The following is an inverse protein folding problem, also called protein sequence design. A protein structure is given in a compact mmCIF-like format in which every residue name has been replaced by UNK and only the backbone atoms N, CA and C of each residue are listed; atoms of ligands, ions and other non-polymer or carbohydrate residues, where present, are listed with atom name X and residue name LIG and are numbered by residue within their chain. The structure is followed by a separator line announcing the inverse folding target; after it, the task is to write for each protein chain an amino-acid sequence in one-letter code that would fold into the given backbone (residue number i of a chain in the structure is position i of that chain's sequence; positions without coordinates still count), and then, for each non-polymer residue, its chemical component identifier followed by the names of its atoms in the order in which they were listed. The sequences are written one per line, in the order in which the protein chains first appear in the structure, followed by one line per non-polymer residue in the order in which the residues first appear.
data_IF_890156943103
#
_entry.id   IF_890156943103
#
_cell.length_a   1.000
_cell.length_b   1.000
_cell.length_c   1.000
_cell.angle_alpha   90.00
_cell.angle_beta   90.00
_cell.angle_gamma   90.00
#
_symmetry.space_group_name_H-M   'P 1'
#
loop_
_entity.id
_entity.type
_entity.pdbx_description
1 polymer ?
#
# COMPACT_ATOMS: atom_id res chain seq x y z
N UNK A 1 -14.78 -4.27 -28.44
CA UNK A 1 -13.44 -3.50 -27.89
C UNK A 1 -14.18 -2.91 -26.52
N UNK A 2 -13.43 -3.02 -25.60
CA UNK A 2 -13.72 -1.97 -24.36
C UNK A 2 -12.73 -0.28 -24.96
N UNK A 3 -13.57 1.18 -24.70
CA UNK A 3 -13.16 1.94 -24.26
C UNK A 3 -11.74 2.13 -23.94
N UNK A 4 -10.81 1.50 -23.14
CA UNK A 4 -9.56 1.67 -23.25
C UNK A 4 -8.72 1.08 -23.87
N UNK A 5 -9.72 -0.15 -24.37
CA UNK A 5 -8.93 -0.64 -25.90
C UNK A 5 -8.28 0.26 -26.94
N UNK A 6 -9.23 0.81 -27.16
CA UNK A 6 -9.26 1.83 -28.22
C UNK A 6 -8.25 3.16 -27.33
N UNK A 7 -8.89 4.03 -26.59
CA UNK A 7 -7.74 4.54 -26.24
C UNK A 7 -6.18 4.32 -26.34
N UNK A 8 -5.90 3.24 -25.53
CA UNK A 8 -4.44 2.26 -25.64
C UNK A 8 -4.47 2.31 -26.71
N UNK A 9 -4.72 2.18 -27.71
CA UNK A 9 -4.12 1.94 -29.19
C UNK A 9 -3.86 3.65 -29.63
N UNK A 10 -4.63 3.74 -29.82
CA UNK A 10 -4.64 5.52 -30.26
C UNK A 10 -3.22 6.48 -29.34
N UNK A 11 -3.39 5.93 -28.11
CA UNK A 11 -1.98 6.98 -27.41
C UNK A 11 -0.69 6.28 -27.81
N UNK A 12 -0.83 4.99 -28.03
CA UNK A 12 0.39 4.41 -28.46
C UNK A 12 0.66 4.94 -29.75
N UNK A 13 -0.11 5.00 -30.50
CA UNK A 13 0.34 5.54 -32.04
C UNK A 13 0.71 6.82 -32.41
N UNK A 14 -0.03 7.75 -31.21
CA UNK A 14 0.40 9.16 -31.21
C UNK A 14 1.39 9.51 -30.50
N UNK A 15 2.36 8.66 -29.64
CA UNK A 15 3.36 8.67 -29.21
C UNK A 15 4.40 8.12 -30.30
N UNK A 16 4.63 8.00 -30.79
CA UNK A 16 5.25 6.85 -32.41
C UNK A 16 5.32 5.88 -32.48
N UNK A 17 4.21 5.43 -31.93
CA UNK A 17 4.04 3.32 -31.93
C UNK A 17 5.07 3.04 -30.80
N UNK A 18 5.28 1.51 -30.96
CA UNK A 18 5.76 0.67 -30.64
C UNK A 18 7.59 1.07 -30.53
N UNK A 19 7.60 1.05 -31.66
CA UNK A 19 9.57 1.29 -31.50
C UNK A 19 10.04 2.32 -31.14
N UNK A 20 9.03 3.72 -30.88
CA UNK A 20 9.55 4.98 -30.26
C UNK A 20 9.49 4.18 -28.92
N UNK A 21 9.00 3.73 -28.31
CA UNK A 21 8.57 3.58 -26.31
C UNK A 21 9.99 2.43 -26.19
N UNK A 22 10.76 3.22 -25.37
CA UNK A 22 11.68 2.71 -24.97
C UNK A 22 11.40 1.51 -23.06
N UNK A 23 10.29 2.55 -22.70
CA UNK A 23 9.78 1.72 -21.57
C UNK A 23 8.36 2.52 -20.93
N UNK A 24 7.59 2.33 -20.71
CA UNK A 24 5.58 2.72 -19.81
C UNK A 24 6.11 2.39 -18.75
N UNK A 25 5.92 3.16 -17.75
CA UNK A 25 5.41 3.39 -16.39
C UNK A 25 4.05 4.13 -16.44
N UNK A 26 3.38 3.82 -15.24
CA UNK A 26 2.56 4.69 -14.65
C UNK A 26 2.26 5.07 -13.07
N UNK A 27 1.62 6.33 -12.55
CA UNK A 27 1.65 6.43 -11.53
C UNK A 27 -0.37 7.14 -11.80
N UNK A 28 -0.65 7.50 -10.23
CA UNK A 28 -2.20 7.60 -9.92
C UNK A 28 -2.62 7.93 -11.26
N UNK A 29 -2.93 8.75 -11.52
CA UNK A 29 -3.07 9.66 -13.03
C UNK A 29 -2.26 10.13 -13.92
N UNK A 30 -1.10 9.19 -14.13
CA UNK A 30 -0.14 9.70 -15.43
C UNK A 30 0.49 8.39 -16.30
N UNK A 31 -0.12 8.13 -17.73
CA UNK A 31 1.36 6.89 -17.83
C UNK A 31 2.21 7.69 -18.91
N UNK A 32 3.62 7.08 -18.04
CA UNK A 32 4.92 8.18 -18.12
C UNK A 32 5.58 7.15 -19.10
N UNK A 33 6.09 7.88 -20.54
CA UNK A 33 6.49 7.04 -21.42
C UNK A 33 8.16 7.47 -21.45
N UNK A 34 9.16 6.63 -21.73
CA UNK A 34 10.43 7.07 -22.34
C UNK A 34 10.72 6.63 -23.64
N UNK A 35 10.37 7.96 -24.33
CA UNK A 35 10.42 7.47 -25.96
C UNK A 35 11.95 7.57 -26.30
N UNK A 36 12.38 6.87 -27.67
CA UNK A 36 13.29 7.34 -27.91
C UNK A 36 13.42 8.48 -28.72
N UNK A 37 12.61 9.01 -29.58
CA UNK A 37 12.72 10.00 -29.91
C UNK A 37 10.98 11.20 -29.67
N UNK A 38 11.23 11.92 -28.72
CA UNK A 38 10.00 13.18 -27.62
C UNK A 38 9.64 13.83 -30.02
N UNK A 39 9.82 13.69 -30.72
CA UNK A 39 9.81 14.69 -31.92
C UNK A 39 8.70 14.10 -32.58
N UNK A 40 8.94 12.83 -32.48
CA UNK A 40 7.45 12.04 -33.36
C UNK A 40 6.27 11.73 -32.63
N UNK A 41 6.23 11.96 -31.10
CA UNK A 41 5.07 12.26 -30.74
C UNK A 41 4.06 13.41 -30.79
N UNK A 42 3.02 13.03 -30.76
CA UNK A 42 1.76 14.26 -31.51
C UNK A 42 1.53 15.02 -30.31
N UNK A 43 1.33 15.82 -29.52
CA UNK A 43 1.18 16.15 -28.63
C UNK A 43 -0.38 16.87 -28.48
N UNK A 44 -0.63 17.77 -29.95
CA UNK A 44 -2.28 17.86 -29.63
C UNK A 44 -3.16 17.20 -30.09
N UNK A 45 -3.12 16.03 -30.92
CA UNK A 45 -3.25 14.72 -31.32
C UNK A 45 -3.56 14.24 -29.84
N UNK A 46 -2.72 13.80 -28.91
CA UNK A 46 -2.74 13.15 -27.89
C UNK A 46 -4.01 14.11 -26.86
N UNK A 47 -3.67 15.53 -26.74
CA UNK A 47 -4.53 16.93 -26.13
C UNK A 47 -6.12 16.54 -26.31
N UNK A 48 -6.32 16.10 -27.58
CA UNK A 48 -7.51 15.79 -28.29
C UNK A 48 -8.16 14.60 -28.30
N UNK A 49 -7.78 13.72 -27.34
CA UNK A 49 -7.98 11.99 -27.30
C UNK A 49 -8.83 12.20 -26.11
N UNK A 50 -10.64 11.49 -26.11
CA UNK A 50 -11.10 11.86 -25.04
C UNK A 50 -10.58 10.56 -24.48
N UNK A 51 -10.19 11.29 -22.61
CA UNK A 51 -9.85 9.85 -22.02
C UNK A 51 -8.67 10.50 -21.40
N UNK A 52 -7.85 11.60 -22.36
CA UNK A 52 -6.29 12.43 -22.36
C UNK A 52 -7.06 13.73 -21.63
N UNK A 53 -6.43 13.99 -20.18
CA UNK A 53 -6.52 15.52 -19.87
C UNK A 53 -5.79 16.15 -20.08
N UNK A 54 -4.00 15.82 -20.14
CA UNK A 54 -3.14 16.66 -20.84
C UNK A 54 -1.99 15.91 -20.97
N UNK A 55 -1.06 16.51 -22.01
CA UNK A 55 0.55 16.06 -21.91
C UNK A 55 1.20 16.70 -21.42
N UNK A 56 2.28 16.13 -20.34
CA UNK A 56 3.77 17.26 -20.42
C UNK A 56 4.68 16.46 -20.57
N UNK A 57 6.12 17.10 -20.58
CA UNK A 57 7.74 16.66 -20.71
C UNK A 57 8.07 17.31 -19.34
N UNK A 58 8.67 16.14 -18.88
CA UNK A 58 9.21 16.35 -17.05
C UNK A 58 10.20 15.24 -17.23
N UNK A 59 11.10 15.92 -16.91
CA UNK A 59 12.46 14.76 -16.18
C UNK A 59 12.22 13.62 -17.08
N UNK A 60 12.53 14.11 -18.75
CA UNK A 60 12.96 13.23 -19.57
C UNK A 60 12.32 12.24 -19.78
N UNK A 61 10.93 12.36 -19.61
CA UNK A 61 9.70 11.58 -19.67
C UNK A 61 8.60 11.88 -20.26
N UNK A 62 7.94 10.94 -21.49
CA UNK A 62 6.75 11.93 -21.69
C UNK A 62 5.45 11.68 -21.14
N UNK A 63 4.67 12.09 -20.49
CA UNK A 63 3.44 11.85 -19.64
C UNK A 63 2.19 12.36 -20.00
N UNK A 64 1.49 11.56 -20.05
CA UNK A 64 0.00 11.37 -20.53
C UNK A 64 -0.96 11.13 -19.45
N UNK A 65 -1.62 12.70 -19.56
CA UNK A 65 -2.32 12.33 -18.24
C UNK A 65 -3.67 11.86 -18.48
N UNK A 66 -4.21 11.12 -17.70
CA UNK A 66 -5.30 10.27 -18.03
C UNK A 66 -6.57 10.67 -16.91
N UNK A 67 -6.00 10.68 -15.29
CA UNK A 67 -7.03 10.68 -14.46
C UNK A 67 -6.61 9.47 -13.78
N UNK A 68 -8.20 8.99 -13.15
CA UNK A 68 -8.48 7.82 -12.26
C UNK A 68 -8.41 6.77 -13.15
N UNK A 69 -8.62 6.47 -14.71
CA UNK A 69 -8.50 5.55 -15.19
C UNK A 69 -6.86 4.84 -15.86
N UNK A 70 -6.10 5.58 -14.87
CA UNK A 70 -4.73 5.05 -15.54
C UNK A 70 -4.72 4.00 -15.90
N UNK A 71 -4.82 3.33 -14.57
CA UNK A 71 -4.06 1.54 -14.44
C UNK A 71 -4.92 0.83 -15.42
N UNK A 72 -6.54 1.08 -15.65
CA UNK A 72 -6.96 0.54 -16.78
C UNK A 72 -6.35 0.49 -18.24
N UNK A 73 -6.23 2.00 -18.68
CA UNK A 73 -5.58 2.17 -20.26
C UNK A 73 -3.95 1.65 -19.99
N UNK A 74 -3.33 0.93 -19.02
CA UNK A 74 -2.12 1.06 -19.03
C UNK A 74 -1.72 -0.58 -19.05
N UNK A 75 -2.97 -1.19 -18.31
CA UNK A 75 -3.20 -2.87 -18.23
C UNK A 75 -3.70 -3.23 -20.22
N UNK A 76 -4.39 -2.17 -20.47
CA UNK A 76 -4.21 -2.56 -22.12
C UNK A 76 -2.82 -2.18 -22.92
N UNK A 77 -2.23 -0.86 -22.65
CA UNK A 77 -1.17 -0.80 -23.06
C UNK A 77 0.37 -1.81 -23.23
N UNK A 78 0.43 -2.79 -21.84
CA UNK A 78 1.21 -3.43 -21.64
C UNK A 78 1.51 -4.23 -22.51
N UNK A 79 0.12 -4.98 -23.21
CA UNK A 79 0.27 -6.68 -24.34
C UNK A 79 0.55 -5.58 -25.43
N UNK A 80 0.01 -4.31 -25.64
CA UNK A 80 0.58 -3.88 -27.00
C UNK A 80 2.20 -3.62 -27.22
N UNK A 81 2.79 -3.31 -26.26
CA UNK A 81 4.04 -3.36 -25.69
C UNK A 81 4.75 -4.16 -25.90
N UNK A 82 4.68 -5.50 -25.36
CA UNK A 82 5.38 -6.87 -24.99
C UNK A 82 4.79 -7.74 -26.21
N UNK A 83 6.24 -7.51 -27.46
CA UNK A 83 6.91 -8.75 -27.97
C UNK A 83 7.96 -8.24 -28.18
N UNK A 84 8.40 -8.74 -26.88
CA UNK A 84 10.19 -8.71 -25.97
C UNK A 84 10.24 -7.49 -25.93
N UNK A 85 10.65 -7.23 -24.42
CA UNK A 85 11.67 -6.55 -23.75
C UNK A 85 12.29 -7.43 -22.80
N UNK A 86 13.32 -7.22 -22.75
CA UNK A 86 14.10 -7.92 -21.13
C UNK A 86 14.11 -6.43 -20.60
N UNK A 87 13.73 -6.78 -19.47
CA UNK A 87 13.62 -5.62 -18.20
C UNK A 87 15.17 -4.92 -18.31
N UNK A 88 15.50 -4.27 -18.93
CA UNK A 88 17.10 -3.70 -19.14
C UNK A 88 16.90 -2.74 -17.40
N UNK A 89 16.59 -3.36 -16.36
CA UNK A 89 17.39 -2.59 -15.18
C UNK A 89 18.73 -1.96 -15.41
N UNK A 90 18.89 -0.88 -16.20
CA UNK A 90 20.08 -0.25 -16.24
C UNK A 90 19.66 1.41 -16.54
N UNK A 91 19.62 2.24 -15.35
CA UNK A 91 20.04 3.33 -15.29
C UNK A 91 19.43 3.59 -13.65
N UNK A 92 20.00 2.76 -13.07
CA UNK A 92 19.80 3.46 -11.54
C UNK A 92 21.21 4.50 -11.14
N UNK A 93 20.57 5.92 -11.12
CA UNK A 93 20.81 6.54 -10.80
C UNK A 93 20.41 6.67 -9.64
N UNK A 94 21.12 6.49 -8.21
CA UNK A 94 20.87 6.12 -7.01
C UNK A 94 19.78 7.24 -6.38
N UNK A 95 18.65 6.37 -6.68
CA UNK A 95 17.58 6.93 -6.15
C UNK A 95 17.82 6.73 -4.95
N UNK A 96 17.63 7.91 -3.89
CA UNK A 96 17.62 8.16 -2.73
C UNK A 96 16.57 7.58 -1.99
N UNK A 97 17.35 6.10 -0.88
CA UNK A 97 16.48 5.33 -0.72
C UNK A 97 14.61 5.66 0.56
N UNK A 98 14.61 7.12 0.21
CA UNK A 98 13.18 7.97 0.29
C UNK A 98 12.47 7.83 -0.96
N UNK A 99 13.26 7.93 -1.75
CA UNK A 99 12.30 7.71 -3.25
C UNK A 99 11.85 6.83 -3.69
N UNK A 100 12.17 5.50 -3.07
CA UNK A 100 11.88 4.35 -3.13
C UNK A 100 11.23 3.67 -2.44
N UNK A 101 11.54 4.20 -1.25
CA UNK A 101 10.55 3.97 0.13
C UNK A 101 8.98 4.43 -0.39
N UNK A 102 9.09 5.71 -0.91
CA UNK A 102 7.62 6.36 -1.30
C UNK A 102 7.05 5.67 -2.61
N UNK A 103 7.63 5.26 -3.24
CA UNK A 103 7.16 4.59 -4.48
C UNK A 103 6.49 3.15 -4.31
N UNK A 104 7.23 2.47 -3.24
CA UNK A 104 6.65 1.04 -1.88
C UNK A 104 4.87 1.66 -1.92
N UNK A 105 5.44 2.45 -0.88
CA UNK A 105 4.27 3.03 0.03
C UNK A 105 2.73 3.51 -0.86
N UNK A 106 3.43 4.66 -2.22
CA UNK A 106 2.46 4.49 -2.95
C UNK A 106 1.66 3.65 -3.48
N UNK A 107 2.42 2.73 -4.29
CA UNK A 107 2.34 1.86 -4.80
C UNK A 107 1.29 0.71 -3.94
N UNK A 108 1.82 0.27 -3.10
CA UNK A 108 0.48 -0.53 -1.95
C UNK A 108 -0.50 0.01 -1.49
N UNK A 109 -0.92 1.41 -1.72
CA UNK A 109 -2.04 2.22 -0.95
C UNK A 109 -3.20 2.46 -2.41
N UNK A 110 -2.35 2.70 -3.36
CA UNK A 110 -2.53 3.35 -4.68
C UNK A 110 -4.22 2.72 -5.37
N UNK A 111 -3.80 1.48 -5.39
CA UNK A 111 -5.33 0.18 -5.29
C UNK A 111 -6.18 0.42 -4.65
N UNK A 112 -6.30 0.90 -3.22
CA UNK A 112 -7.16 0.77 -2.22
C UNK A 112 -7.61 2.61 -1.88
N UNK A 113 -7.12 3.67 -2.33
CA UNK A 113 -7.26 4.46 -2.30
C UNK A 113 -8.63 4.83 -2.56
N UNK A 114 -9.26 4.67 -3.58
CA UNK A 114 -10.29 5.16 -4.14
C UNK A 114 -11.89 4.22 -3.17
N UNK A 115 -11.81 3.02 -2.77
CA UNK A 115 -12.36 2.62 -1.90
C UNK A 115 -12.21 3.42 -0.17
N UNK A 116 -10.92 3.58 -0.03
CA UNK A 116 -10.93 4.19 1.18
C UNK A 116 -11.37 5.38 1.51
N UNK A 117 -11.81 6.45 0.36
CA UNK A 117 -12.42 7.61 0.11
C UNK A 117 -13.66 7.39 0.06
N UNK A 118 -14.23 6.27 -0.54
CA UNK A 118 -16.23 5.83 -0.43
C UNK A 118 -16.62 6.17 1.10
N UNK A 119 -15.71 4.42 1.79
CA UNK A 119 -15.66 4.52 2.93
C UNK A 119 -15.65 5.32 4.20
N UNK A 120 -14.84 6.54 3.76
CA UNK A 120 -14.78 7.43 4.55
C UNK A 120 -15.83 8.26 4.47
N UNK A 121 -16.50 8.47 2.95
CA UNK A 121 -17.23 9.76 2.70
C UNK A 121 -18.93 8.87 3.53
N UNK A 122 -18.66 7.51 3.44
CA UNK A 122 -19.81 6.57 3.89
C UNK A 122 -20.25 6.64 5.46
N UNK A 123 -19.05 6.62 6.25
CA UNK A 123 -19.01 7.17 7.58
C UNK A 123 -19.38 8.78 7.94
N UNK A 124 -18.54 9.43 7.03
CA UNK A 124 -18.67 11.13 7.58
C UNK A 124 -20.52 11.44 6.96
N UNK A 125 -21.07 10.59 6.34
CA UNK A 125 -22.13 11.20 5.80
C UNK A 125 -23.33 10.09 7.26
N UNK A 126 -22.95 9.00 7.74
CA UNK A 126 -23.38 8.59 8.51
C UNK A 126 -23.61 9.42 9.80
N UNK A 127 -22.59 9.69 10.01
CA UNK A 127 -22.21 10.91 11.51
C UNK A 127 -23.07 12.16 10.97
N UNK A 128 -23.06 12.77 9.73
CA UNK A 128 -23.55 13.63 9.55
C UNK A 128 -25.41 13.24 9.55
N UNK A 129 -25.70 12.26 9.86
CA UNK A 129 -27.24 12.07 9.89
C UNK A 129 -27.46 11.69 10.91
N UNK A 130 -26.91 11.31 11.53
CA UNK A 130 -27.33 10.77 13.29
C UNK A 130 -27.07 12.49 14.53
N UNK A 131 -26.41 13.15 13.36
CA UNK A 131 -26.36 14.54 14.33
C UNK A 131 -27.06 15.51 13.88
N UNK A 132 -27.77 15.12 12.67
CA UNK A 132 -28.96 15.57 12.38
C UNK A 132 -30.32 15.36 12.76
N UNK A 133 -30.23 14.39 13.55
CA UNK A 133 -31.19 13.75 14.18
C UNK A 133 -32.28 12.50 13.91
N UNK A 134 -31.50 12.13 12.11
CA UNK A 134 -32.41 11.20 11.67
C UNK A 134 -32.52 9.34 12.38
N UNK A 135 -31.79 9.32 12.58
CA UNK A 135 -31.96 8.07 13.72
C UNK A 135 -30.68 8.08 15.24
N UNK A 136 -30.93 7.23 15.52
CA UNK A 136 -30.09 7.40 17.15
C UNK A 136 -28.95 6.55 16.62
N UNK A 137 -27.75 6.32 17.18
CA UNK A 137 -25.88 5.71 17.28
C UNK A 137 -26.48 4.40 17.46
N UNK A 138 -27.58 3.88 18.26
CA UNK A 138 -28.44 2.79 18.75
C UNK A 138 -29.25 2.00 17.70
N UNK A 139 -29.26 3.01 16.51
CA UNK A 139 -30.63 1.99 15.57
C UNK A 139 -29.88 1.41 14.97
N UNK A 140 -30.27 0.10 14.78
CA UNK A 140 -29.67 -1.08 13.15
C UNK A 140 -29.15 0.10 11.89
N UNK A 141 -29.72 0.59 11.47
CA UNK A 141 -29.42 1.63 10.64
C UNK A 141 -28.21 2.02 10.45
N UNK A 142 -27.91 3.04 11.65
CA UNK A 142 -26.96 3.28 11.67
C UNK A 142 -25.41 2.68 11.73
N UNK A 143 -25.86 1.12 12.95
CA UNK A 143 -24.90 -0.04 13.18
C UNK A 143 -24.35 -0.26 11.66
N UNK A 144 -25.14 -0.63 10.95
CA UNK A 144 -24.91 -1.40 9.58
C UNK A 144 -24.50 -0.12 8.31
N UNK A 145 -24.71 0.93 8.31
CA UNK A 145 -23.65 1.81 7.65
C UNK A 145 -22.59 2.44 8.14
N UNK A 146 -22.10 2.05 9.69
CA UNK A 146 -21.35 2.46 10.41
C UNK A 146 -20.41 1.43 10.08
N UNK A 147 -20.71 0.31 10.10
CA UNK A 147 -19.87 -1.10 9.63
C UNK A 147 -19.56 -1.18 8.16
N UNK A 148 -20.54 -0.95 7.23
CA UNK A 148 -19.84 -0.47 5.76
C UNK A 148 -18.65 0.25 5.47
N UNK A 149 -18.73 1.69 6.07
CA UNK A 149 -18.07 2.86 6.28
C UNK A 149 -16.40 2.38 7.06
N UNK A 150 -16.87 1.26 8.25
CA UNK A 150 -15.46 1.23 9.20
C UNK A 150 -14.80 0.02 8.18
N UNK A 151 -15.35 -0.71 7.93
CA UNK A 151 -15.02 -2.63 7.36
C UNK A 151 -13.74 -2.45 6.71
N UNK A 152 -13.49 -1.58 5.54
CA UNK A 152 -12.03 -1.54 5.09
C UNK A 152 -11.09 -1.02 6.42
N UNK A 153 -10.97 -0.01 6.97
CA UNK A 153 -10.51 0.67 7.99
C UNK A 153 -9.93 -0.57 8.76
N UNK A 154 -10.73 -1.15 9.27
CA UNK A 154 -11.00 -2.20 10.80
C UNK A 154 -9.77 -3.43 10.08
N UNK A 155 -10.11 -3.87 8.69
CA UNK A 155 -9.70 -5.51 8.15
C UNK A 155 -8.50 -4.17 7.14
N UNK A 156 -7.80 -3.50 7.34
CA UNK A 156 -6.68 -3.15 6.28
C UNK A 156 -5.67 -3.71 6.60
N UNK A 157 -5.06 -4.80 7.21
CA UNK A 157 -4.20 -5.07 6.99
C UNK A 157 -4.23 -6.44 5.75
N UNK A 158 -5.43 -6.89 5.86
CA UNK A 158 -6.22 -7.33 4.94
C UNK A 158 -6.00 -6.97 3.24
N UNK A 159 -6.51 -5.86 3.24
CA UNK A 159 -6.26 -4.69 1.85
C UNK A 159 -4.84 -4.39 1.69
N UNK A 160 -3.60 -4.45 2.60
CA UNK A 160 -2.41 -4.20 2.38
C UNK A 160 -1.48 -5.22 2.43
N UNK A 161 -1.90 -6.40 2.66
CA UNK A 161 -1.40 -7.80 2.60
C UNK A 161 -1.07 -8.21 1.21
N UNK A 162 -2.55 -7.94 0.59
CA UNK A 162 -2.82 -8.15 -1.06
C UNK A 162 -1.83 -7.96 -1.76
N UNK A 163 -2.36 -5.48 -1.43
CA UNK A 163 -1.22 -4.90 -2.88
C UNK A 163 -0.23 -4.94 -2.55
N UNK A 164 0.59 -5.22 -0.71
CA UNK A 164 1.96 -5.28 -0.52
C UNK A 164 3.11 -6.54 -1.74
N UNK A 165 1.71 -7.95 -1.30
CA UNK A 165 2.11 -9.21 -2.06
C UNK A 165 2.26 -9.08 -3.60
N UNK A 166 1.38 -7.71 -4.08
CA UNK A 166 1.44 -7.74 -5.74
C UNK A 166 2.48 -6.57 -6.07
N UNK A 167 3.30 -6.06 -4.86
CA UNK A 167 4.53 -5.30 -4.91
C UNK A 167 5.81 -5.57 -4.91
N UNK A 168 5.74 -6.31 -3.90
CA UNK A 168 6.79 -7.31 -3.61
C UNK A 168 6.86 -8.89 -4.64
N UNK A 169 6.06 -9.04 -5.14
CA UNK A 169 6.23 -10.50 -6.01
C UNK A 169 6.15 -11.41 -5.25
N UNK A 170 5.03 -11.28 -4.38
CA UNK A 170 4.54 -12.36 -3.41
C UNK A 170 3.53 -12.92 -4.00
N UNK A 171 2.64 -14.36 -3.80
CA UNK A 171 1.54 -14.49 -4.59
C UNK A 171 0.13 -13.98 -3.71
N UNK A 172 -0.19 -13.01 -4.66
CA UNK A 172 -1.26 -11.56 -3.76
C UNK A 172 -2.21 -12.68 -2.53
N UNK A 173 -2.87 -14.07 -3.19
CA UNK A 173 -3.67 -14.45 -1.73
C UNK A 173 -2.79 -15.17 -0.73
N UNK A 174 -1.84 -15.41 -0.52
CA UNK A 174 -1.04 -15.61 0.76
C UNK A 174 -0.49 -14.38 1.36
N UNK A 175 -0.27 -13.50 0.83
CA UNK A 175 -0.52 -11.84 1.56
C UNK A 175 -1.80 -11.30 2.02
N UNK A 176 -3.26 -12.00 1.28
CA UNK A 176 -3.99 -11.65 1.97
C UNK A 176 -4.60 -12.58 3.08
N UNK A 177 -3.48 -13.63 3.57
CA UNK A 177 -3.64 -14.63 4.27
C UNK A 177 -3.22 -14.00 5.81
N UNK A 178 -2.10 -13.18 5.30
CA UNK A 178 -0.83 -12.56 6.12
C UNK A 178 -1.65 -11.71 6.85
N UNK A 179 -2.42 -10.72 6.31
CA UNK A 179 -3.64 -9.79 6.70
C UNK A 179 -4.32 -10.29 7.55
N UNK A 180 -5.37 -11.31 6.79
CA UNK A 180 -6.12 -11.62 7.39
C UNK A 180 -5.87 -12.65 9.13
N UNK A 181 -4.74 -13.20 9.16
CA UNK A 181 -4.53 -13.61 10.21
C UNK A 181 -3.77 -12.49 11.31
N UNK A 182 -3.42 -11.61 10.83
CA UNK A 182 -3.11 -10.24 11.87
C UNK A 182 -4.39 -9.57 12.31
N UNK A 183 -5.85 -9.53 11.60
CA UNK A 183 -6.93 -9.48 11.77
C UNK A 183 -7.97 -10.24 12.53
N UNK A 184 -7.45 -11.56 13.26
CA UNK A 184 -7.84 -12.63 13.48
C UNK A 184 -8.14 -12.35 15.19
N UNK A 185 -9.45 -12.44 15.24
CA UNK A 185 -9.64 -11.95 16.64
C UNK A 185 -8.86 -12.60 17.70
N UNK A 186 -8.91 -14.22 18.02
CA UNK A 186 -8.40 -14.62 18.93
C UNK A 186 -6.98 -14.46 19.20
N UNK A 187 -6.11 -13.70 18.41
CA UNK A 187 -5.02 -13.46 19.16
C UNK A 187 -4.63 -11.89 18.94
N UNK A 188 -6.11 -10.75 19.40
CA UNK A 188 -5.67 -9.47 19.26
C UNK A 188 -5.54 -9.72 20.83
N UNK A 189 -5.12 -8.44 20.88
CA UNK A 189 -4.56 -8.31 22.68
C UNK A 189 -6.18 -7.68 23.15
N UNK A 190 -6.75 -7.14 22.45
CA UNK A 190 -7.86 -6.91 23.49
C UNK A 190 -8.96 -7.91 23.41
N UNK A 191 -8.86 -8.82 22.65
CA UNK A 191 -9.99 -10.11 22.75
C UNK A 191 -9.20 -10.80 23.98
N UNK A 192 -7.74 -11.50 23.97
CA UNK A 192 -7.23 -11.71 24.87
C UNK A 192 -7.37 -11.39 26.71
N UNK A 193 -7.42 -10.09 26.57
CA UNK A 193 -7.35 -9.23 27.30
C UNK A 193 -8.64 -9.38 28.27
N UNK A 194 -9.73 -9.91 27.36
CA UNK A 194 -11.58 -10.34 27.97
C UNK A 194 -11.73 -11.53 27.83
N UNK A 195 -10.20 -12.62 27.70
CA UNK A 195 -10.37 -13.77 28.28
C UNK A 195 -9.32 -14.41 28.92
N UNK A 196 -8.15 -14.12 28.96
CA UNK A 196 -7.37 -14.20 30.07
C UNK A 196 -6.33 -13.46 30.69
N UNK A 197 -6.02 -13.95 31.87
CA UNK A 197 -5.18 -12.95 32.80
C UNK A 197 -3.39 -13.00 32.09
N UNK A 198 -3.22 -11.68 31.93
CA UNK A 198 -1.50 -11.54 30.96
C UNK A 198 -0.54 -12.60 32.32
N UNK A 199 0.03 -13.21 31.30
CA UNK A 199 1.20 -14.05 32.16
C UNK A 199 2.09 -13.17 32.85
N UNK A 200 2.47 -12.02 32.31
CA UNK A 200 3.73 -11.12 32.81
C UNK A 200 3.09 -9.92 31.34
N UNK A 201 3.87 -8.64 32.20
CA UNK A 201 4.07 -7.71 31.41
C UNK A 201 5.68 -7.34 30.95
N UNK A 202 5.56 -6.80 29.96
CA UNK A 202 7.08 -6.96 29.35
C UNK A 202 7.70 -5.29 29.38
N UNK A 203 8.66 -5.08 29.66
CA UNK A 203 8.75 -3.58 29.26
C UNK A 203 8.36 -2.41 30.49
N UNK A 204 7.93 -3.35 31.84
CA UNK A 204 6.89 -2.50 32.36
C UNK A 204 7.80 -1.36 32.94
N UNK A 205 6.77 -0.43 33.32
CA UNK A 205 7.42 0.90 34.02
C UNK A 205 7.90 1.74 32.31
N UNK A 206 8.08 1.40 31.40
CA UNK A 206 8.35 1.98 30.07
C UNK A 206 7.15 2.66 28.75
N UNK A 207 7.32 2.88 28.31
CA UNK A 207 6.47 3.41 27.24
C UNK A 207 6.08 1.99 26.09
N UNK A 208 7.41 1.04 26.43
CA UNK A 208 6.70 -0.06 25.61
C UNK A 208 6.15 -1.35 26.16
N UNK A 209 5.55 -0.95 27.64
CA UNK A 209 4.87 -1.58 28.54
C UNK A 209 3.87 -2.30 27.80
N UNK A 210 4.13 -3.96 27.23
CA UNK A 210 2.94 -4.63 26.89
C UNK A 210 2.73 -6.02 27.49
N UNK A 211 1.38 -5.96 27.75
CA UNK A 211 1.20 -7.46 28.26
C UNK A 211 1.21 -9.00 27.58
N UNK A 212 1.73 -9.83 27.78
CA UNK A 212 1.95 -10.93 26.93
C UNK A 212 1.00 -12.01 27.64
N UNK A 213 0.18 -12.90 26.90
CA UNK A 213 -0.97 -13.59 27.06
C UNK A 213 -0.37 -14.99 26.95
N UNK A 214 0.34 -15.11 25.69
CA UNK A 214 0.03 -16.52 24.98
C UNK A 214 1.88 -16.33 24.79
N UNK A 215 2.17 -17.84 24.74
CA UNK A 215 3.59 -17.95 24.11
C UNK A 215 3.50 -18.83 23.03
N UNK A 216 4.25 -18.98 21.95
CA UNK A 216 5.05 -19.52 20.87
C UNK A 216 5.95 -20.29 21.65
N UNK A 217 5.79 -21.93 21.71
CA UNK A 217 6.50 -22.96 22.37
C UNK A 217 7.21 -22.35 23.30
N UNK A 218 6.84 -21.38 23.92
CA UNK A 218 8.09 -21.25 25.39
C UNK A 218 8.62 -19.80 24.98
N UNK A 219 8.60 -19.17 23.81
CA UNK A 219 8.87 -17.92 23.25
C UNK A 219 7.90 -17.04 23.47
N UNK A 220 7.64 -15.82 24.49
CA UNK A 220 6.90 -15.06 24.71
C UNK A 220 6.46 -14.54 23.41
N UNK A 221 5.25 -13.82 23.44
CA UNK A 221 4.65 -13.65 22.37
C UNK A 221 3.71 -11.75 23.03
N UNK A 222 4.50 -10.61 22.06
CA UNK A 222 4.00 -8.96 22.66
C UNK A 222 2.44 -9.58 22.03
N UNK A 223 1.56 -9.43 22.76
CA UNK A 223 0.10 -9.40 22.16
C UNK A 223 -0.14 -7.78 22.19
N UNK A 224 -0.63 -7.88 20.33
CA UNK A 224 -1.40 -6.15 20.32
C UNK A 224 -2.06 -6.62 19.56
N UNK A 225 -3.10 -5.21 18.89
CA UNK A 225 -3.89 -5.06 18.12
C UNK A 225 -3.28 -4.66 16.79
N UNK A 226 -3.67 -5.24 16.00
CA UNK A 226 -2.90 -5.35 14.17
C UNK A 226 -4.28 -4.87 13.63
N UNK A 227 -5.37 -4.95 14.20
CA UNK A 227 -6.49 -4.51 13.37
C UNK A 227 -6.65 -2.86 13.07
N UNK A 228 -6.45 -2.66 11.86
CA UNK A 228 -6.38 -0.98 11.37
C UNK A 228 -5.01 -0.52 11.45
N UNK A 229 -3.76 -1.47 11.44
CA UNK A 229 -1.96 -1.08 11.32
C UNK A 229 -1.71 -1.15 10.11
N UNK A 230 -1.05 -0.22 9.20
CA UNK A 230 -0.14 -0.57 8.55
C UNK A 230 0.97 -1.32 8.24
N UNK A 231 2.01 -0.62 9.21
CA UNK A 231 3.17 -0.54 9.04
C UNK A 231 3.68 -2.49 9.21
N UNK A 232 3.26 -2.90 10.22
CA UNK A 232 3.61 -4.33 10.49
C UNK A 232 3.34 -5.70 9.52
N UNK A 233 1.88 -5.49 8.77
CA UNK A 233 1.81 -6.12 7.68
C UNK A 233 2.30 -6.06 5.87
N UNK A 234 3.02 -4.71 6.21
CA UNK A 234 3.66 -4.31 4.62
C UNK A 234 5.16 -5.13 4.99
N UNK A 235 5.47 -5.28 6.64
CA UNK A 235 7.51 -5.93 6.64
C UNK A 235 6.87 -7.32 6.64
N UNK A 236 6.06 -8.40 7.24
CA UNK A 236 5.69 -9.36 7.29
C UNK A 236 5.84 -10.03 6.11
N UNK A 237 4.62 -9.24 5.10
CA UNK A 237 4.48 -9.33 3.56
C UNK A 237 5.87 -9.30 2.65
N UNK A 238 7.37 -8.33 3.29
CA UNK A 238 7.87 -8.09 2.17
C UNK A 238 9.19 -9.84 3.12
N UNK A 239 9.01 -9.75 4.60
CA UNK A 239 9.53 -11.13 4.77
C UNK A 239 9.22 -12.27 4.05
N UNK A 240 7.78 -12.42 4.16
CA UNK A 240 7.10 -13.38 3.19
C UNK A 240 7.55 -13.65 1.66
N UNK A 241 7.94 -12.67 1.30
CA UNK A 241 8.20 -12.70 -0.13
C UNK A 241 9.90 -13.25 -0.37
N UNK A 242 10.57 -13.15 0.42
CA UNK A 242 11.77 -13.59 0.35
C UNK A 242 11.97 -14.87 1.21
N UNK A 243 11.03 -15.16 2.14
CA UNK A 243 10.68 -16.79 2.18
C UNK A 243 10.32 -17.52 1.08
N UNK A 244 8.87 -16.67 0.35
CA UNK A 244 8.53 -18.09 -0.94
C UNK A 244 10.07 -18.32 -1.82
N UNK A 245 10.38 -16.65 -2.23
CA UNK A 245 11.81 -17.23 -3.06
C UNK A 245 12.63 -17.88 -2.58
N UNK A 246 12.93 -18.40 -1.70
CA UNK A 246 14.03 -19.43 -1.31
C UNK A 246 13.33 -20.57 -0.87
N UNK A 247 11.64 -21.06 -0.13
CA UNK A 247 11.55 -21.99 -0.74
C UNK A 247 11.36 -22.41 -2.12
N UNK A 248 10.67 -21.64 -2.79
CA UNK A 248 10.53 -22.10 -4.42
C UNK A 248 11.71 -22.58 -5.15
N UNK A 249 12.86 -22.40 -4.13
CA UNK A 249 14.13 -23.07 -5.05
C UNK A 249 14.33 -24.54 -4.50
N UNK A 250 13.51 -24.96 -3.16
CA UNK A 250 14.39 -26.06 -2.68
C UNK A 250 12.89 -27.50 -2.60
N UNK A 251 11.61 -26.88 -2.87
CA UNK A 251 10.44 -27.69 -3.13
C UNK A 251 10.59 -28.02 -4.36
N UNK A 252 10.45 -29.37 -4.80
CA UNK A 252 10.31 -29.82 -5.89
C UNK A 252 8.84 -29.99 -6.92
N UNK A 253 8.57 -29.33 -8.14
CA UNK A 253 7.56 -28.72 -8.88
C UNK A 253 6.68 -29.52 -8.80
N UNK A 254 6.72 -30.57 -8.79
CA UNK A 254 5.46 -31.39 -8.16
C UNK A 254 4.28 -31.24 -7.56
N UNK A 255 5.09 -30.88 -6.33
CA UNK A 255 4.41 -30.02 -4.71
C UNK A 255 4.03 -28.66 -4.30
N UNK A 256 5.17 -28.09 -5.36
CA UNK A 256 5.54 -26.49 -4.91
C UNK A 256 3.94 -26.06 -4.90
N UNK A 257 3.33 -26.17 -5.46
CA UNK A 257 1.55 -25.26 -5.41
C UNK A 257 1.40 -25.50 -4.19
N UNK A 258 1.74 -26.07 -3.31
CA UNK A 258 0.70 -26.08 -1.94
C UNK A 258 1.61 -25.87 -0.84
N UNK A 259 3.43 -26.79 -0.99
CA UNK A 259 4.16 -26.82 0.37
C UNK A 259 4.88 -25.27 0.37
N UNK A 260 5.12 -24.75 -0.86
CA UNK A 260 5.96 -23.00 -1.15
C UNK A 260 4.97 -22.24 0.29
N UNK A 261 3.46 -22.31 -0.41
CA UNK A 261 2.71 -21.60 0.02
C UNK A 261 2.76 -21.72 1.76
N UNK A 262 2.41 -22.77 2.60
CA UNK A 262 2.75 -23.84 3.45
C UNK A 262 3.43 -23.25 3.88
N UNK A 263 5.12 -23.11 3.92
CA UNK A 263 6.21 -22.86 4.08
C UNK A 263 6.14 -21.37 4.65
N UNK A 264 5.77 -20.79 3.63
CA UNK A 264 5.66 -19.60 3.91
C UNK A 264 5.31 -19.30 5.07
N UNK A 265 3.85 -19.47 4.77
CA UNK A 265 3.13 -18.74 6.21
C UNK A 265 3.60 -19.15 7.21
N UNK A 266 3.68 -20.67 7.16
CA UNK A 266 4.71 -21.32 8.76
C UNK A 266 5.89 -20.44 9.26
N UNK A 267 6.59 -19.80 8.79
CA UNK A 267 7.69 -19.00 8.67
C UNK A 267 7.48 -17.87 9.35
N UNK A 268 6.53 -17.50 8.36
CA UNK A 268 6.75 -15.71 8.16
C UNK A 268 5.63 -15.35 9.12
N UNK A 269 4.77 -15.73 9.78
CA UNK A 269 3.99 -15.86 10.52
C UNK A 269 4.11 -15.78 11.82
N UNK A 270 5.28 -16.32 12.26
CA UNK A 270 5.47 -16.52 13.68
C UNK A 270 6.57 -15.66 13.84
N UNK A 271 7.55 -15.44 13.23
CA UNK A 271 8.59 -14.30 13.02
C UNK A 271 7.97 -13.10 13.07
N UNK A 272 6.67 -13.27 12.01
CA UNK A 272 5.79 -11.67 11.64
C UNK A 272 5.69 -11.10 13.50
N UNK A 273 4.61 -12.01 14.49
CA UNK A 273 4.53 -12.11 15.43
C UNK A 273 5.64 -12.24 17.04
N UNK A 274 6.32 -12.69 16.64
CA UNK A 274 7.24 -12.48 17.60
C UNK A 274 8.34 -11.16 17.31
N UNK A 275 8.74 -11.12 16.56
CA UNK A 275 9.63 -9.95 16.04
C UNK A 275 8.94 -8.91 15.10
N UNK A 276 8.58 -9.05 13.99
CA UNK A 276 8.17 -7.85 12.55
C UNK A 276 6.96 -7.12 13.51
N UNK A 277 5.79 -7.63 14.13
CA UNK A 277 4.86 -6.81 14.09
C UNK A 277 5.29 -5.91 15.44
N UNK A 278 5.98 -6.10 17.13
CA UNK A 278 6.22 -5.87 18.27
C UNK A 278 7.28 -4.03 17.39
N UNK A 279 8.50 -4.53 16.92
CA UNK A 279 9.52 -3.83 16.10
C UNK A 279 8.74 -2.64 15.91
N UNK A 280 8.13 -3.25 14.55
CA UNK A 280 7.11 -2.12 13.80
C UNK A 280 5.88 -1.33 14.53
N UNK A 281 5.37 -2.02 15.18
CA UNK A 281 4.41 -1.21 16.06
C UNK A 281 5.26 0.16 17.31
N UNK A 282 6.54 -0.78 18.07
CA UNK A 282 7.42 0.12 18.62
C UNK A 282 7.85 1.15 18.02
N UNK A 283 8.17 1.19 16.80
CA UNK A 283 9.02 2.47 15.98
C UNK A 283 7.93 3.42 15.86
N UNK A 284 6.28 2.56 15.34
CA UNK A 284 5.30 3.44 15.33
C UNK A 284 5.33 4.63 16.69
N UNK A 285 4.97 3.82 17.37
CA UNK A 285 4.50 4.39 18.85
C UNK A 285 5.93 5.47 19.20
N UNK A 286 6.93 5.34 18.74
CA UNK A 286 7.76 6.22 19.00
C UNK A 286 7.82 7.41 18.34
N UNK A 287 7.33 7.39 16.58
CA UNK A 287 7.65 8.69 16.60
C UNK A 287 5.83 8.95 16.67
N UNK A 288 4.95 8.32 17.17
CA UNK A 288 3.45 9.17 17.50
C UNK A 288 3.93 9.83 18.71
N UNK A 289 4.67 9.36 19.89
CA UNK A 289 5.31 9.83 21.18
C UNK A 289 5.92 11.39 20.57
N UNK A 290 6.71 11.04 19.96
CA UNK A 290 7.58 12.31 19.28
C UNK A 290 6.85 13.48 18.79
N UNK A 291 5.64 13.13 17.66
CA UNK A 291 4.50 14.27 17.40
C UNK A 291 4.12 14.73 18.45
N UNK A 292 3.19 13.62 19.49
CA UNK A 292 2.46 14.38 20.48
C UNK A 292 3.09 15.37 21.24
N UNK A 293 4.97 14.91 21.76
CA UNK A 293 5.54 15.67 22.08
C UNK A 293 5.84 17.24 22.05
N UNK A 294 5.80 17.11 20.55
CA UNK A 294 6.52 18.49 20.08
C UNK A 294 4.91 19.31 20.01
N UNK A 295 4.18 18.89 19.84
CA UNK A 295 3.00 19.48 20.03
C UNK A 295 2.49 20.11 21.14
N UNK A 296 2.33 18.52 21.77
CA UNK A 296 2.49 19.37 23.89
C UNK A 296 3.23 21.05 23.79
N UNK A 297 4.83 20.91 23.12
CA UNK A 297 5.48 22.10 23.50
C UNK A 297 4.82 23.20 22.81
N UNK A 298 4.46 23.19 21.62
CA UNK A 298 4.10 23.90 20.63
C UNK A 298 3.14 23.60 19.43
N UNK A 299 1.59 23.13 19.04
CA UNK A 299 0.95 22.96 18.09
C UNK A 299 1.69 24.09 16.75
N UNK A 300 2.06 25.13 17.09
CA UNK A 300 1.96 25.52 15.94
C UNK A 300 3.94 24.93 15.34
N UNK A 301 5.02 24.89 15.95
CA UNK A 301 5.82 24.15 15.87
C UNK A 301 5.37 22.84 15.27
N UNK A 302 4.76 21.82 16.29
CA UNK A 302 4.34 20.91 15.44
C UNK A 302 3.34 20.83 13.95
N UNK A 303 2.66 21.61 13.13
CA UNK A 303 2.23 21.99 12.35
C UNK A 303 3.08 22.81 11.46
N UNK A 304 3.74 23.26 11.82
CA UNK A 304 5.67 23.74 11.25
C UNK A 304 6.27 22.28 10.73
N UNK A 305 6.66 21.73 11.51
CA UNK A 305 7.66 20.89 11.35
C UNK A 305 6.75 19.92 10.03
N UNK A 306 5.83 19.36 10.39
CA UNK A 306 4.81 18.57 9.37
C UNK A 306 4.61 19.45 7.97
N UNK A 307 4.00 20.45 7.63
CA UNK A 307 4.64 21.39 6.52
C UNK A 307 5.32 21.26 6.28
N UNK A 308 6.87 21.58 7.04
CA UNK A 308 7.89 21.66 6.46
C UNK A 308 8.31 20.17 5.99
N UNK A 309 8.05 19.15 6.67
CA UNK A 309 8.23 17.71 5.64
C UNK A 309 7.45 17.40 4.23
N UNK A 310 6.12 18.14 4.22
CA UNK A 310 5.66 17.99 3.44
C UNK A 310 5.56 18.93 2.01
N UNK A 311 6.39 19.97 2.03
CA UNK A 311 6.70 21.51 1.47
C UNK A 311 8.27 20.63 0.58
N UNK A 312 9.33 20.49 1.67
CA UNK A 312 10.45 19.51 1.25
C UNK A 312 10.31 18.68 0.33
N UNK A 313 9.30 17.73 0.31
CA UNK A 313 8.67 16.77 -0.29
C UNK A 313 8.34 17.33 -2.19
N UNK A 314 7.90 18.22 -2.01
CA UNK A 314 6.88 18.71 -3.14
C UNK A 314 8.34 19.91 -3.86
N UNK A 315 9.10 20.84 -3.17
CA UNK A 315 10.12 21.29 -3.73
C UNK A 315 11.49 20.41 -4.66
N UNK A 316 11.44 19.18 -3.11
CA UNK A 316 12.62 18.07 -4.02
C UNK A 316 11.89 17.63 -5.28
N UNK A 317 10.57 17.81 -5.69
CA UNK A 317 10.03 16.58 -6.72
C UNK A 317 9.63 17.84 -7.86
N UNK A 318 10.37 19.32 -7.73
CA UNK A 318 10.68 20.20 -8.58
C UNK A 318 11.39 20.69 -9.49
N UNK A 319 12.91 20.67 -8.16
CA UNK A 319 14.41 20.69 -8.52
C UNK A 319 14.72 19.10 -9.18
N UNK A 320 14.13 18.27 -8.74
CA UNK A 320 14.41 16.97 -9.54
C UNK A 320 13.80 16.68 -11.05
N UNK A 321 13.04 17.84 -11.55
CA UNK A 321 12.44 17.66 -12.83
C UNK A 321 13.00 18.53 -13.75
#
# INVERSE_FOLDING_TARGET
MTVYETLAKEILNYVGGKDNVNSLTHCITRLRFKLKDESIAQDEALKNLEGVVTVMKSAGQYQVVIGNQVQDVYEQLVPLLHAEQPQTVQDAEKEKLLDRFVDIISGIFQPILGIMAACGMIKGLNMLFMTLGLYAETSGGYMIINAIGDALFTFLPLFLGYTSARKFGLKPMVGLVIGGIMCYPGIQSSALSGSLKPLYTMFEGTMFASPVYIDFFGIPVISMDYTSTVIPVIFIVYFASKCEKLFSKFVPDLVKFFFVPMLTLLVALPIGFLLIGPVATFGSKIIAETIISIRNVSPMLAGGLVGLTWQSQRYRRRTAS
#
